data_IF_386163097041
#
_entry.id   IF_386163097041
#
_cell.length_a   1.000
_cell.length_b   1.000
_cell.length_c   1.000
_cell.angle_alpha   90.00
_cell.angle_beta   90.00
_cell.angle_gamma   90.00
#
_symmetry.space_group_name_H-M   'P 1'
#
loop_
_entity.id
_entity.type
_entity.pdbx_description
1 polymer ?
#
# COMPACT_ATOMS: atom_id res chain seq x y z
N UNK A 1 -17.82 31.17 12.60
CA UNK A 1 -17.55 30.17 11.08
C UNK A 1 -18.32 28.97 11.87
N UNK A 2 -18.96 28.59 10.55
CA UNK A 2 -19.52 27.45 10.39
C UNK A 2 -18.98 26.49 10.53
N UNK A 3 -19.18 25.13 11.93
CA UNK A 3 -18.84 23.94 11.36
C UNK A 3 -19.27 22.90 10.53
N UNK A 4 -18.75 22.95 9.50
CA UNK A 4 -19.46 22.06 8.76
C UNK A 4 -19.21 20.53 9.01
N UNK A 5 -20.20 19.94 9.98
CA UNK A 5 -20.38 18.35 10.28
C UNK A 5 -19.93 17.80 8.50
N UNK A 6 -18.84 16.64 8.81
CA UNK A 6 -18.77 16.05 7.44
C UNK A 6 -20.27 15.56 7.09
N UNK A 7 -20.65 15.96 5.84
CA UNK A 7 -21.48 15.49 5.22
C UNK A 7 -21.93 14.27 5.13
N UNK A 8 -22.93 13.88 5.73
CA UNK A 8 -23.20 12.25 6.45
C UNK A 8 -23.17 11.22 5.29
N UNK A 9 -21.97 10.65 5.34
CA UNK A 9 -21.55 9.68 4.08
C UNK A 9 -22.16 8.71 4.25
N UNK A 10 -23.68 8.60 3.01
CA UNK A 10 -24.64 7.43 2.89
C UNK A 10 -23.99 6.07 1.41
N UNK A 11 -24.67 5.46 1.61
CA UNK A 11 -24.86 4.31 0.93
C UNK A 11 -24.64 5.31 -0.82
N UNK A 12 -25.69 5.92 -0.84
CA UNK A 12 -25.96 6.96 -1.54
C UNK A 12 -24.72 7.70 -2.44
N UNK A 13 -24.43 8.25 -1.53
CA UNK A 13 -23.60 9.65 -1.49
C UNK A 13 -21.77 9.06 -2.05
N UNK A 14 -21.52 7.47 -1.40
CA UNK A 14 -20.46 6.85 -1.45
C UNK A 14 -20.64 6.28 -2.60
N UNK A 15 -21.47 5.58 -3.46
CA UNK A 15 -21.90 5.34 -4.64
C UNK A 15 -21.21 6.10 -5.88
N UNK A 16 -22.23 7.29 -5.31
CA UNK A 16 -21.60 8.47 -6.51
C UNK A 16 -20.72 9.16 -6.47
N UNK A 17 -19.40 8.95 -5.09
CA UNK A 17 -18.04 8.88 -5.39
C UNK A 17 -17.52 8.07 -5.85
N UNK A 18 -17.72 6.56 -5.92
CA UNK A 18 -17.25 5.61 -6.51
C UNK A 18 -17.20 5.66 -8.05
N UNK A 19 -18.42 5.83 -8.66
CA UNK A 19 -18.66 6.39 -10.04
C UNK A 19 -17.71 7.73 -10.71
N UNK A 20 -17.16 8.65 -9.59
CA UNK A 20 -16.47 9.88 -9.96
C UNK A 20 -15.04 9.58 -10.15
N UNK A 21 -14.62 8.43 -9.20
CA UNK A 21 -13.21 7.73 -9.63
C UNK A 21 -13.35 7.00 -10.71
N UNK A 22 -11.98 7.40 -11.29
CA UNK A 22 -11.35 6.27 -12.29
C UNK A 22 -11.10 5.16 -11.95
N UNK A 23 -11.56 4.20 -10.48
CA UNK A 23 -11.18 2.67 -10.63
C UNK A 23 -12.48 2.65 -10.75
N UNK A 24 -12.84 1.66 -12.16
CA UNK A 24 -14.43 1.38 -12.22
C UNK A 24 -14.55 -0.42 -11.58
N UNK A 25 -13.02 -1.00 -11.40
CA UNK A 25 -13.33 -2.41 -10.43
C UNK A 25 -13.56 -2.09 -8.75
N UNK A 26 -13.91 -1.42 -8.64
CA UNK A 26 -14.10 -0.63 -6.97
C UNK A 26 -15.73 -0.49 -7.16
N UNK A 27 -15.83 0.16 -8.08
CA UNK A 27 -17.82 0.10 -8.38
C UNK A 27 -18.34 -1.08 -8.37
N UNK A 28 -18.05 -1.98 -9.21
CA UNK A 28 -17.99 -3.20 -9.60
C UNK A 28 -18.38 -4.31 -8.09
N UNK A 29 -17.00 -4.12 -7.71
CA UNK A 29 -16.62 -4.76 -6.26
C UNK A 29 -18.17 -4.16 -5.04
N UNK A 30 -17.85 -3.09 -5.31
CA UNK A 30 -19.16 -2.70 -4.21
C UNK A 30 -20.74 -2.91 -4.10
N UNK A 31 -20.31 -2.72 -5.49
CA UNK A 31 -22.22 -3.21 -6.10
C UNK A 31 -22.58 -4.19 -5.89
N UNK A 32 -22.04 -5.37 -6.23
CA UNK A 32 -21.75 -6.85 -5.54
C UNK A 32 -22.61 -6.74 -4.14
N UNK A 33 -21.98 -6.15 -3.43
CA UNK A 33 -22.25 -6.32 -1.89
C UNK A 33 -23.82 -5.96 -1.87
N UNK A 34 -24.49 -6.98 -0.58
CA UNK A 34 -25.67 -6.81 -0.25
C UNK A 34 -25.78 -5.66 0.81
N UNK A 35 -27.27 -5.04 0.82
CA UNK A 35 -27.45 -3.69 1.42
C UNK A 35 -27.01 -3.21 3.10
N UNK A 36 -26.73 -4.45 3.83
CA UNK A 36 -25.98 -4.85 4.89
C UNK A 36 -24.53 -3.98 5.28
N UNK A 37 -23.91 -5.22 3.98
CA UNK A 37 -22.64 -5.21 3.96
C UNK A 37 -22.24 -3.75 3.15
N UNK A 38 -23.20 -2.99 2.53
CA UNK A 38 -22.59 -1.66 1.91
C UNK A 38 -22.82 -0.96 3.28
N UNK A 39 -23.48 -0.85 4.26
CA UNK A 39 -23.65 0.14 4.94
C UNK A 39 -22.60 -0.29 6.44
N UNK A 40 -22.20 -1.41 6.42
CA UNK A 40 -20.88 -1.45 7.61
C UNK A 40 -20.12 -0.73 6.46
N UNK A 41 -19.49 -1.13 5.41
CA UNK A 41 -18.34 -0.93 4.42
C UNK A 41 -18.37 0.79 4.57
N UNK A 42 -19.57 1.53 4.57
CA UNK A 42 -19.71 3.05 5.05
C UNK A 42 -19.90 3.90 6.33
N UNK A 43 -19.82 3.14 7.28
CA UNK A 43 -19.97 3.10 8.94
C UNK A 43 -18.55 3.16 9.05
N UNK A 44 -17.74 1.81 8.62
CA UNK A 44 -16.29 1.70 8.67
C UNK A 44 -15.33 2.64 8.40
N UNK A 45 -15.78 3.64 6.81
CA UNK A 45 -14.93 4.64 6.06
C UNK A 45 -15.00 5.60 7.08
N UNK A 46 -16.44 5.93 7.97
CA UNK A 46 -16.19 6.81 8.89
C UNK A 46 -15.45 7.00 10.40
N UNK A 47 -15.18 5.65 10.73
CA UNK A 47 -14.54 5.65 11.64
C UNK A 47 -12.78 4.71 11.16
N UNK A 48 -11.36 5.05 10.91
CA UNK A 48 -10.61 4.69 10.42
C UNK A 48 -9.78 3.49 11.33
N UNK A 49 -10.36 3.71 12.92
CA UNK A 49 -10.05 2.49 13.72
C UNK A 49 -10.83 1.18 13.54
N UNK A 50 -11.80 1.54 12.87
CA UNK A 50 -12.57 0.18 12.76
C UNK A 50 -11.90 -0.10 11.61
N UNK A 51 -11.03 0.29 10.72
CA UNK A 51 -9.89 -0.64 9.50
C UNK A 51 -9.01 -1.27 9.96
N UNK A 52 -9.38 -1.56 11.75
CA UNK A 52 -7.92 -2.41 12.41
C UNK A 52 -8.87 -3.50 12.45
N UNK A 53 -10.38 -4.17 12.08
CA UNK A 53 -10.88 -4.94 12.77
C UNK A 53 -11.17 -6.06 11.50
N UNK A 54 -10.93 -5.85 10.02
CA UNK A 54 -10.57 -6.64 9.29
C UNK A 54 -9.03 -6.74 8.23
N UNK A 55 -7.80 -6.66 9.01
CA UNK A 55 -6.56 -6.59 8.25
C UNK A 55 -6.23 -7.53 7.52
N UNK A 56 -7.25 -8.65 7.06
CA UNK A 56 -6.62 -9.47 5.92
C UNK A 56 -5.33 -8.52 5.52
N UNK A 57 -4.04 -8.75 6.30
CA UNK A 57 -2.94 -8.10 5.01
C UNK A 57 -2.84 -8.98 4.00
N UNK A 58 -3.46 -9.33 3.07
CA UNK A 58 -3.07 -10.03 1.74
C UNK A 58 -1.21 -9.26 1.13
N UNK A 59 -0.28 -10.25 1.85
CA UNK A 59 1.26 -9.77 1.36
C UNK A 59 1.18 -10.33 -0.28
N UNK A 60 1.06 -9.29 -1.28
CA UNK A 60 1.58 -10.09 -2.33
C UNK A 60 2.79 -10.14 -2.66
N UNK A 61 3.84 -10.83 -3.43
CA UNK A 61 4.81 -10.70 -4.22
C UNK A 61 4.77 -10.35 -5.26
N UNK A 62 5.44 -9.12 -5.86
CA UNK A 62 5.49 -9.04 -7.36
C UNK A 62 6.86 -9.42 -7.62
N UNK A 63 7.17 -10.37 -8.66
CA UNK A 63 8.10 -11.14 -9.04
C UNK A 63 9.31 -9.76 -9.42
N UNK A 64 10.40 -10.13 -9.30
CA UNK A 64 11.74 -8.99 -9.62
C UNK A 64 12.14 -9.01 -11.37
N UNK A 65 11.46 -7.79 -11.65
CA UNK A 65 11.73 -8.32 -13.50
C UNK A 65 13.17 -8.27 -13.10
N UNK A 66 13.68 -8.97 -14.35
CA UNK A 66 15.62 -9.01 -14.24
C UNK A 66 15.98 -8.19 -16.13
N UNK A 67 16.60 -7.48 -16.03
CA UNK A 67 16.98 -6.85 -17.17
C UNK A 67 18.63 -6.47 -17.00
N UNK A 68 18.97 -7.81 -18.43
CA UNK A 68 20.19 -8.53 -18.53
C UNK A 68 20.36 -8.02 -19.79
N UNK A 69 21.74 -7.07 -19.40
CA UNK A 69 22.35 -6.66 -20.54
C UNK A 69 23.29 -7.83 -21.48
N UNK A 70 22.90 -8.09 -22.94
CA UNK A 70 23.81 -9.07 -23.16
C UNK A 70 25.25 -8.88 -23.30
N UNK A 71 26.17 -9.54 -23.26
CA UNK A 71 27.77 -9.68 -23.65
C UNK A 71 28.63 -9.17 -22.68
N UNK A 72 29.51 -9.94 -21.62
CA UNK A 72 30.70 -9.92 -21.25
C UNK A 72 30.91 -10.14 -19.61
N UNK A 73 32.03 -11.33 -19.88
CA UNK A 73 31.96 -12.10 -18.40
C UNK A 73 32.81 -11.54 -17.49
N UNK A 74 31.82 -10.76 -16.71
CA UNK A 74 32.10 -10.12 -15.57
C UNK A 74 30.75 -10.60 -15.20
N UNK A 75 30.57 -11.01 -14.15
CA UNK A 75 28.87 -10.87 -13.73
C UNK A 75 28.54 -9.98 -13.23
N UNK A 76 27.77 -8.86 -14.03
CA UNK A 76 26.83 -7.68 -14.46
C UNK A 76 26.22 -7.97 -12.56
N UNK A 77 26.30 -6.50 -12.18
CA UNK A 77 25.13 -6.39 -10.94
C UNK A 77 23.80 -6.99 -11.91
N UNK A 78 22.87 -7.61 -11.67
CA UNK A 78 21.75 -7.35 -11.58
C UNK A 78 20.76 -7.10 -11.30
N UNK A 79 19.98 -6.18 -11.88
CA UNK A 79 18.85 -5.34 -11.42
C UNK A 79 17.69 -6.49 -10.62
N UNK A 80 16.87 -5.49 -9.98
CA UNK A 80 16.61 -6.32 -9.39
C UNK A 80 15.37 -5.15 -8.65
N UNK A 81 13.92 -5.64 -8.55
CA UNK A 81 12.94 -4.48 -7.51
C UNK A 81 11.96 -5.76 -7.16
N UNK A 82 11.76 -5.29 -5.80
CA UNK A 82 10.69 -5.99 -4.77
C UNK A 82 9.82 -5.35 -4.57
N UNK A 83 8.40 -6.07 -4.12
CA UNK A 83 7.40 -5.11 -3.41
C UNK A 83 6.71 -5.91 -2.84
N UNK A 84 6.16 -4.78 -1.66
CA UNK A 84 5.07 -5.32 -0.77
C UNK A 84 3.72 -4.26 -0.65
N UNK A 85 3.03 -5.13 -0.85
CA UNK A 85 1.55 -4.50 -0.80
C UNK A 85 0.99 -4.52 0.88
N UNK A 86 0.03 -3.53 1.33
CA UNK A 86 -0.59 -3.58 2.36
C UNK A 86 -2.09 -3.10 1.56
N UNK A 87 -2.94 -4.44 1.99
CA UNK A 87 -4.67 -4.05 1.46
C UNK A 87 -5.03 -3.79 3.22
N UNK A 88 -6.13 -2.82 2.70
CA UNK A 88 -6.74 -2.30 3.92
C UNK A 88 -8.28 -2.41 3.09
N UNK A 89 -9.38 -3.32 4.29
CA UNK A 89 -10.11 -3.98 4.03
C UNK A 89 -11.62 -3.18 4.65
N UNK A 90 -12.70 -2.81 4.46
CA UNK A 90 -13.46 -2.50 5.64
C UNK A 90 -14.80 -3.53 5.04
N UNK A 91 -15.50 -4.71 5.66
CA UNK A 91 -15.93 -5.10 5.56
C UNK A 91 -16.01 -6.23 4.30
N UNK A 92 -14.71 -6.26 4.16
CA UNK A 92 -14.23 -7.37 3.48
C UNK A 92 -14.24 -6.97 2.07
N UNK A 93 -14.88 -5.64 1.57
CA UNK A 93 -14.25 -4.55 0.36
C UNK A 93 -12.79 -3.55 0.77
N UNK A 94 -11.98 -4.28 -0.33
CA UNK A 94 -10.83 -3.45 -0.04
C UNK A 94 -11.06 -1.96 -0.58
N UNK A 95 -10.65 -1.08 0.53
CA UNK A 95 -11.01 0.22 0.42
C UNK A 95 -9.34 0.93 0.40
N UNK A 96 -8.61 0.62 0.62
CA UNK A 96 -7.29 1.14 0.43
C UNK A 96 -5.88 0.58 0.14
N UNK A 97 -4.87 0.79 -0.81
CA UNK A 97 -4.03 -0.22 -1.18
C UNK A 97 -2.60 0.41 -1.27
N UNK A 98 -1.69 0.20 -0.27
CA UNK A 98 -0.14 0.88 -0.33
C UNK A 98 0.84 -0.06 -1.24
N UNK A 99 1.59 0.33 -1.90
CA UNK A 99 2.68 -0.31 -2.31
C UNK A 99 4.38 -0.48 -2.26
N UNK A 100 5.02 -0.66 -1.59
CA UNK A 100 6.80 -0.18 -1.36
C UNK A 100 7.26 -0.94 -2.42
N UNK A 101 8.21 -0.33 -3.01
CA UNK A 101 8.92 -1.14 -4.01
C UNK A 101 10.47 -0.74 -3.42
N UNK A 102 11.19 -1.96 -3.76
CA UNK A 102 12.64 -1.54 -3.62
C UNK A 102 13.29 -2.00 -4.75
N UNK A 103 14.19 -1.10 -5.28
CA UNK A 103 15.16 -1.38 -6.22
C UNK A 103 16.16 -1.79 -6.17
N UNK A 104 17.15 -2.55 -6.22
CA UNK A 104 18.15 -3.40 -6.08
C UNK A 104 19.36 -4.04 -7.05
N UNK A 105 20.27 -4.04 -6.62
CA UNK A 105 21.40 -4.57 -7.22
C UNK A 105 22.00 -6.14 -6.65
N UNK A 106 22.16 -7.06 -7.08
CA UNK A 106 22.81 -8.17 -6.89
C UNK A 106 23.76 -8.56 -8.00
N UNK A 107 24.93 -9.35 -6.91
CA UNK A 107 26.52 -9.91 -7.65
C UNK A 107 26.01 -11.19 -7.86
N UNK A 108 26.01 -12.49 -7.82
CA UNK A 108 25.86 -13.80 -7.92
C UNK A 108 25.07 -13.90 -6.98
N UNK A 109 25.25 -14.42 -5.29
CA UNK A 109 24.39 -14.76 -4.98
C UNK A 109 24.31 -13.46 -3.65
N UNK A 110 24.75 -13.01 -4.03
CA UNK A 110 24.81 -11.37 -3.26
C UNK A 110 23.99 -10.36 -3.00
N UNK A 111 23.21 -9.61 -2.30
CA UNK A 111 22.29 -8.21 -2.64
C UNK A 111 23.57 -7.29 -2.41
N UNK A 112 23.74 -6.75 -3.56
CA UNK A 112 25.32 -5.74 -3.33
C UNK A 112 24.91 -4.31 -2.58
N UNK A 113 23.49 -3.91 -2.97
CA UNK A 113 23.36 -2.40 -2.93
C UNK A 113 21.82 -2.03 -2.97
N UNK A 114 21.29 -1.11 -2.27
CA UNK A 114 20.05 -0.31 -2.98
C UNK A 114 19.85 0.31 -3.37
N UNK A 115 19.34 0.79 -4.68
CA UNK A 115 19.36 1.66 -6.18
C UNK A 115 18.53 2.89 -5.37
N UNK A 116 17.16 2.53 -5.00
CA UNK A 116 15.62 3.55 -4.86
C UNK A 116 14.85 2.85 -3.37
N UNK A 117 14.17 3.38 -3.14
CA UNK A 117 12.98 3.34 -2.36
C UNK A 117 11.50 4.05 -2.68
N UNK A 118 10.64 3.31 -3.27
CA UNK A 118 9.45 4.14 -3.06
C UNK A 118 8.21 3.64 -2.81
N UNK A 119 7.19 4.39 -2.47
CA UNK A 119 5.99 4.10 -2.09
C UNK A 119 4.73 5.08 -3.43
N UNK A 120 3.86 3.76 -3.41
CA UNK A 120 2.74 4.60 -4.25
C UNK A 120 1.33 3.80 -3.33
N UNK A 121 0.37 5.34 -3.56
CA UNK A 121 -1.13 4.51 -3.09
C UNK A 121 -1.44 3.90 -3.87
N UNK A 122 -2.05 3.26 -4.38
CA UNK A 122 -2.53 2.07 -5.31
C UNK A 122 -3.96 2.25 -5.67
N UNK A 123 -4.67 2.17 -4.31
CA UNK A 123 -5.43 2.90 -4.05
C UNK A 123 -6.27 3.08 -2.93
N UNK A 124 -6.76 4.71 -3.00
CA UNK A 124 -7.92 5.29 -2.03
C UNK A 124 -9.16 5.44 -2.58
N UNK A 125 -9.99 4.43 -2.27
CA UNK A 125 -11.41 4.97 -2.18
C UNK A 125 -12.09 5.14 -1.10
N UNK A 126 -11.50 5.45 0.15
CA UNK A 126 -11.97 6.17 1.41
C UNK A 126 -11.92 7.71 1.20
N UNK A 127 -12.97 8.75 1.07
CA UNK A 127 -13.28 9.96 0.52
C UNK A 127 -12.82 10.85 1.90
N UNK A 128 -12.94 10.51 2.73
CA UNK A 128 -12.60 11.34 3.95
C UNK A 128 -10.68 10.40 4.74
N UNK A 129 -9.78 9.52 3.94
CA UNK A 129 -8.99 9.27 4.11
C UNK A 129 -7.65 10.15 3.28
N UNK A 130 -6.70 10.76 3.67
CA UNK A 130 -5.52 11.28 2.89
C UNK A 130 -4.07 10.49 3.88
N UNK A 131 -3.75 9.99 2.69
CA UNK A 131 -2.49 9.51 3.04
C UNK A 131 -1.04 10.18 2.01
N UNK A 132 0.09 10.64 2.92
CA UNK A 132 1.36 11.06 2.40
C UNK A 132 2.14 10.47 3.01
N UNK A 133 3.14 10.35 2.24
CA UNK A 133 4.19 10.14 2.27
C UNK A 133 5.53 10.89 3.35
N UNK A 134 5.88 10.38 4.48
CA UNK A 134 6.17 11.30 5.56
C UNK A 134 7.88 10.82 5.15
N UNK A 135 8.20 9.57 4.77
CA UNK A 135 9.56 9.42 4.99
C UNK A 135 10.02 8.44 4.33
N UNK A 136 11.24 8.07 3.81
CA UNK A 136 12.05 6.73 3.27
C UNK A 136 13.31 6.42 4.04
N UNK A 137 13.23 5.13 4.20
CA UNK A 137 14.70 4.62 4.42
C UNK A 137 14.92 3.64 3.46
N UNK A 138 16.52 3.03 2.87
CA UNK A 138 17.08 1.77 2.90
C UNK A 138 18.10 1.44 3.22
N UNK A 139 18.52 0.04 3.09
CA UNK A 139 19.54 -0.22 3.66
C UNK A 139 19.69 -1.70 3.37
N UNK A 140 21.11 -2.64 3.32
CA UNK A 140 21.41 -3.89 3.14
C UNK A 140 21.52 -4.37 4.17
N UNK A 141 21.17 -6.11 4.51
CA UNK A 141 20.77 -6.46 6.00
C UNK A 141 20.89 -7.99 5.73
N UNK A 142 21.69 -8.82 6.12
CA UNK A 142 21.68 -10.21 5.93
C UNK A 142 21.27 -10.88 4.70
N UNK A 143 21.98 -10.22 3.57
CA UNK A 143 21.57 -10.32 2.34
C UNK A 143 20.67 -10.39 1.49
N UNK A 144 19.75 -9.43 1.92
CA UNK A 144 18.49 -8.85 1.42
C UNK A 144 18.69 -6.96 1.33
N UNK A 145 17.72 -6.55 0.56
CA UNK A 145 18.03 -5.57 0.15
C UNK A 145 16.15 -4.48 0.75
N UNK A 146 16.56 -3.88 1.47
CA UNK A 146 15.04 -3.45 2.47
C UNK A 146 14.88 -1.70 2.09
N UNK A 147 13.46 -1.74 1.91
CA UNK A 147 13.13 -0.29 2.08
C UNK A 147 12.01 0.06 2.68
N UNK A 148 12.03 0.88 3.46
CA UNK A 148 10.73 1.20 3.67
C UNK A 148 10.25 2.36 3.82
N UNK A 149 9.13 2.91 3.89
CA UNK A 149 8.52 4.26 3.83
C UNK A 149 7.20 4.10 4.75
N UNK A 150 7.04 5.49 6.01
CA UNK A 150 6.41 5.80 6.83
C UNK A 150 5.40 6.64 6.16
N UNK A 151 3.93 6.53 6.23
CA UNK A 151 3.15 6.96 5.89
C UNK A 151 2.24 7.69 6.69
N UNK A 152 2.23 9.33 6.97
CA UNK A 152 0.86 9.79 7.37
C UNK A 152 -0.29 9.49 7.11
N UNK A 153 -0.96 9.37 7.78
CA UNK A 153 -2.49 9.51 7.88
C UNK A 153 -3.25 10.25 8.23
N UNK A 154 -4.32 10.78 7.67
CA UNK A 154 -4.81 11.97 8.32
C UNK A 154 -6.66 11.30 7.70
N UNK A 155 -7.71 11.54 8.42
CA UNK A 155 -8.78 10.86 8.38
C UNK A 155 -9.90 12.01 8.85
N UNK A 156 -11.10 12.80 7.74
CA UNK A 156 -11.70 14.01 7.72
C UNK A 156 -10.91 15.53 8.70
N UNK A 157 -9.70 15.68 8.24
CA UNK A 157 -8.92 16.67 8.62
C UNK A 157 -8.15 16.22 10.01
N UNK A 158 -8.04 15.44 10.32
CA UNK A 158 -7.70 15.05 11.67
C UNK A 158 -6.21 14.04 11.43
N UNK A 159 -5.01 13.86 12.50
CA UNK A 159 -4.00 13.39 12.31
C UNK A 159 -3.99 12.31 12.77
N UNK A 160 -4.50 10.88 12.19
CA UNK A 160 -4.61 9.26 12.48
C UNK A 160 -3.33 8.83 13.06
N UNK A 161 -2.12 9.28 12.80
CA UNK A 161 -0.59 8.66 13.06
C UNK A 161 -0.09 8.28 12.16
N UNK A 162 0.76 7.23 12.28
CA UNK A 162 2.13 7.22 11.49
C UNK A 162 2.10 5.67 11.20
N UNK A 163 2.03 5.09 9.44
CA UNK A 163 1.87 3.91 9.61
C UNK A 163 3.25 3.45 8.98
N UNK A 164 3.91 2.38 9.35
CA UNK A 164 5.34 2.09 8.96
C UNK A 164 5.32 0.86 7.61
N UNK A 165 5.43 0.78 6.96
CA UNK A 165 5.62 -0.43 5.76
C UNK A 165 7.45 -0.69 5.32
N UNK A 166 7.36 -1.68 5.43
CA UNK A 166 9.00 -2.18 4.96
C UNK A 166 8.73 -3.30 3.73
N UNK A 167 9.29 -3.50 3.04
CA UNK A 167 9.59 -4.51 1.77
C UNK A 167 11.03 -5.25 1.81
N UNK A 168 11.44 -5.88 1.57
CA UNK A 168 12.58 -6.60 1.12
C UNK A 168 12.64 -7.43 0.10
N UNK A 169 13.54 -7.58 -0.55
CA UNK A 169 14.12 -8.51 -1.72
C UNK A 169 15.52 -9.03 -1.22
N UNK A 170 15.89 -10.50 -2.03
CA UNK A 170 16.91 -11.12 -2.05
C UNK A 170 17.45 -11.48 -2.92
N UNK A 171 18.94 -12.34 -3.15
CA UNK A 171 19.51 -12.57 -4.32
C UNK A 171 18.62 -13.33 -5.22
N UNK A 172 17.77 -14.36 -4.56
CA UNK A 172 17.29 -15.53 -5.33
C UNK A 172 15.80 -14.95 -5.96
N UNK A 173 16.00 -13.48 -5.94
CA UNK A 173 14.27 -12.71 -6.08
C UNK A 173 13.35 -12.66 -5.48
N UNK A 174 13.57 -13.94 -4.27
CA UNK A 174 12.13 -13.69 -3.14
C UNK A 174 11.81 -12.45 -2.05
N UNK A 175 11.19 -12.17 -2.44
CA UNK A 175 10.75 -10.96 -1.67
C UNK A 175 9.43 -10.90 -0.80
N UNK A 176 9.26 -9.99 0.31
CA UNK A 176 8.56 -9.66 1.26
C UNK A 176 8.65 -8.35 2.18
N UNK A 177 7.79 -8.65 2.87
CA UNK A 177 7.29 -7.17 3.63
C UNK A 177 6.74 -7.54 4.85
N UNK A 178 6.38 -6.19 5.65
CA UNK A 178 5.42 -5.82 7.16
C UNK A 178 4.94 -4.74 7.51
N UNK A 179 3.62 -4.20 7.74
CA UNK A 179 3.53 -2.94 8.69
C UNK A 179 3.44 -2.78 9.40
N UNK A 180 3.52 -1.68 10.30
CA UNK A 180 3.59 -1.48 12.05
C UNK A 180 2.84 -0.25 11.75
N UNK A 181 2.45 -0.39 12.86
CA UNK A 181 1.54 1.14 13.50
C UNK A 181 2.93 1.66 14.26
N UNK A 182 3.52 3.38 14.16
CA UNK A 182 4.57 4.16 14.66
C UNK A 182 3.46 4.97 15.71
N UNK A 183 3.62 4.76 17.05
CA UNK A 183 3.05 5.69 18.24
C UNK A 183 4.21 6.93 17.96
#
# INVERSE_FOLDING_TARGET
MASEKPAHLTVASYTQFLKAQSDKSSLYEFSKLSRQQKQKVVQSLRDPSLLKMDIEEISGTVEAASTAAYGARTASPLFKTAAYTASYKAAGFTTTKLTVYVDYYTKSSSVTSVKSVRGVVTKNVNPLVSITKKSSKSWVQNNRAYGRIDWQWKVAAKNAGIKRQTAYGTASGVSGGSTATVN
#
